data_IF_549213500694
#
_entry.id   IF_549213500694
#
_cell.length_a   1.000
_cell.length_b   1.000
_cell.length_c   1.000
_cell.angle_alpha   90.00
_cell.angle_beta   90.00
_cell.angle_gamma   90.00
#
_symmetry.space_group_name_H-M   'P 1'
#
loop_
_entity.id
_entity.type
_entity.pdbx_description
1 polymer ?
#
# COMPACT_ATOMS: atom_id res chain seq x y z
N UNK A 1 -11.54 8.64 16.58
CA UNK A 1 -11.01 8.82 15.03
C UNK A 1 -9.47 7.91 14.70
N UNK A 2 -9.35 7.12 14.01
CA UNK A 2 -8.02 6.91 13.71
C UNK A 2 -7.66 7.45 11.82
N UNK A 3 -7.10 8.56 12.36
CA UNK A 3 -6.90 9.00 10.93
C UNK A 3 -5.93 8.86 10.37
N UNK A 4 -5.74 8.62 8.82
CA UNK A 4 -4.58 8.28 8.53
C UNK A 4 -3.62 9.17 8.24
N UNK A 5 -1.96 9.05 8.02
CA UNK A 5 -1.05 10.15 8.03
C UNK A 5 -1.52 11.45 7.50
N UNK A 6 -2.16 10.96 5.65
CA UNK A 6 -2.41 12.42 4.72
C UNK A 6 -3.88 13.11 4.98
N UNK A 7 -4.25 12.84 6.24
CA UNK A 7 -6.09 13.12 6.54
C UNK A 7 -6.99 12.39 5.23
N UNK A 8 -7.02 11.46 5.19
CA UNK A 8 -7.75 10.65 3.69
C UNK A 8 -8.79 10.00 5.22
N UNK A 9 -10.47 10.32 4.90
CA UNK A 9 -11.18 9.78 5.65
C UNK A 9 -12.61 9.95 4.72
N UNK A 10 -12.35 8.64 4.70
CA UNK A 10 -13.73 8.27 3.39
C UNK A 10 -14.24 6.65 3.87
N UNK A 11 -15.22 6.31 3.92
CA UNK A 11 -15.66 5.01 3.66
C UNK A 11 -14.76 3.94 2.53
N UNK A 12 -14.36 2.82 3.21
CA UNK A 12 -13.63 1.59 2.10
C UNK A 12 -14.35 0.65 2.39
N UNK A 13 -14.30 -0.13 1.25
CA UNK A 13 -14.79 -2.02 1.19
C UNK A 13 -13.82 -2.34 2.33
N UNK A 14 -13.87 -3.35 3.02
CA UNK A 14 -13.06 -4.49 3.28
C UNK A 14 -12.09 -4.91 2.48
N UNK A 15 -12.43 -5.29 1.21
CA UNK A 15 -11.17 -5.37 0.17
C UNK A 15 -9.83 -3.90 -0.21
N UNK A 16 -10.82 -3.15 -0.17
CA UNK A 16 -9.71 -1.57 -0.16
C UNK A 16 -9.49 -1.25 0.52
N UNK A 17 -9.53 -1.62 1.95
CA UNK A 17 -8.91 -1.36 3.36
C UNK A 17 -7.70 -2.77 3.22
N UNK A 18 -8.08 -3.54 2.92
CA UNK A 18 -7.02 -5.12 2.77
C UNK A 18 -5.69 -4.26 2.02
N UNK A 19 -6.23 -4.13 0.78
CA UNK A 19 -5.42 -3.19 -0.43
C UNK A 19 -4.46 -2.73 0.35
N UNK A 20 -4.64 -1.09 1.08
CA UNK A 20 -4.45 -0.08 1.36
C UNK A 20 -2.97 -1.06 2.43
N UNK A 21 -4.00 -1.10 3.58
CA UNK A 21 -2.82 -1.40 4.64
C UNK A 21 -1.63 -2.66 4.35
N UNK A 22 -2.07 -3.55 3.16
CA UNK A 22 -0.98 -4.24 2.44
C UNK A 22 -0.07 -3.15 1.96
N UNK A 23 -0.51 -2.83 1.26
CA UNK A 23 0.42 -1.80 0.65
C UNK A 23 1.69 -1.08 1.42
N UNK A 24 0.92 -0.37 2.62
CA UNK A 24 1.35 0.44 3.95
C UNK A 24 2.85 -0.49 4.53
N UNK A 25 2.44 -1.88 4.74
CA UNK A 25 3.24 -2.58 5.21
C UNK A 25 4.34 -3.14 4.11
N UNK A 26 3.94 -3.26 3.08
CA UNK A 26 4.96 -3.85 2.28
C UNK A 26 5.96 -2.26 2.19
N UNK A 27 5.71 -1.00 2.42
CA UNK A 27 6.89 -0.20 2.01
C UNK A 27 6.96 -0.09 2.90
N UNK A 28 6.56 0.13 4.67
CA UNK A 28 7.54 -0.06 5.81
C UNK A 28 8.80 -0.98 6.21
N UNK A 29 7.97 -2.58 5.03
CA UNK A 29 9.11 -3.81 5.63
C UNK A 29 9.91 -3.50 4.51
N UNK A 30 9.65 -3.01 3.40
CA UNK A 30 10.71 -2.52 2.31
C UNK A 30 12.33 -1.34 2.74
N UNK A 31 11.61 -0.51 3.55
CA UNK A 31 12.35 0.46 3.96
C UNK A 31 13.36 -0.34 5.13
N UNK A 32 12.34 -0.98 6.38
CA UNK A 32 12.91 -1.90 7.55
C UNK A 32 14.24 -2.89 6.74
N UNK A 33 13.84 -3.70 6.03
CA UNK A 33 15.21 -4.26 5.39
C UNK A 33 16.59 -4.09 4.69
N UNK A 34 15.84 -3.00 4.00
CA UNK A 34 16.93 -1.83 3.65
C UNK A 34 17.71 -1.59 4.97
N UNK A 35 17.37 -1.21 6.13
CA UNK A 35 18.26 -0.18 7.03
C UNK A 35 19.13 -1.68 7.79
N UNK A 36 18.52 -2.91 7.31
CA UNK A 36 19.51 -4.26 7.78
C UNK A 36 20.51 -4.91 7.09
N UNK A 37 20.26 -3.81 6.15
CA UNK A 37 21.30 -4.46 4.82
C UNK A 37 20.46 -5.95 4.02
N UNK A 38 19.36 -6.14 4.37
CA UNK A 38 18.75 -7.32 3.61
C UNK A 38 18.12 -7.06 2.27
N UNK A 39 19.13 -7.04 1.39
CA UNK A 39 19.05 -7.11 -0.19
C UNK A 39 18.13 -7.12 -0.79
N UNK A 40 18.10 -8.84 -0.28
CA UNK A 40 17.68 -9.84 -1.39
C UNK A 40 15.88 -9.34 -1.08
N UNK A 41 15.49 -9.32 0.50
CA UNK A 41 14.50 -9.41 0.92
C UNK A 41 13.59 -8.07 0.58
N UNK A 42 14.59 -7.16 0.75
CA UNK A 42 14.03 -5.58 0.02
C UNK A 42 13.31 -5.35 -1.32
N UNK A 43 14.40 -6.12 -2.41
CA UNK A 43 14.29 -5.50 -3.54
C UNK A 43 12.88 -6.85 -3.80
N UNK A 44 12.64 -7.92 -3.13
CA UNK A 44 11.31 -9.19 -3.06
C UNK A 44 10.26 -8.08 -2.46
N UNK A 45 10.10 -7.71 -1.19
CA UNK A 45 9.45 -6.94 -0.99
C UNK A 45 8.38 -5.74 -1.55
N UNK A 46 9.60 -4.75 -2.35
CA UNK A 46 9.09 -3.86 -3.55
C UNK A 46 9.00 -4.51 -4.32
N UNK A 47 9.35 -5.78 -5.14
CA UNK A 47 8.33 -5.96 -6.29
C UNK A 47 7.24 -6.40 -5.84
N UNK A 48 6.57 -6.96 -4.72
CA UNK A 48 5.82 -7.30 -4.61
C UNK A 48 4.54 -6.05 -4.48
N UNK A 49 5.00 -4.82 -3.32
CA UNK A 49 4.59 -3.68 -3.92
C UNK A 49 4.04 -2.85 -5.36
N UNK A 50 5.01 -3.19 -5.96
CA UNK A 50 4.82 -3.01 -6.91
C UNK A 50 3.87 -3.49 -7.86
N UNK A 51 3.66 -4.87 -7.81
CA UNK A 51 2.79 -5.99 -8.38
C UNK A 51 0.99 -5.37 -7.90
N UNK A 52 1.10 -5.19 -6.10
CA UNK A 52 -0.26 -5.13 -5.84
C UNK A 52 -0.17 -3.39 -6.29
N UNK A 53 0.51 -2.90 -6.19
CA UNK A 53 0.11 -0.76 -6.95
C UNK A 53 -0.58 -1.59 -8.34
N UNK A 54 0.00 -2.47 -9.08
CA UNK A 54 -0.24 -2.50 -10.28
C UNK A 54 -1.63 -2.96 -10.64
N UNK A 55 -2.00 -4.12 -9.92
CA UNK A 55 -3.20 -4.64 -9.44
C UNK A 55 -4.52 -3.27 -9.47
N UNK A 56 -4.02 -2.72 -8.98
CA UNK A 56 -5.13 -1.45 -8.48
C UNK A 56 -5.61 -0.35 -9.73
N UNK A 57 -4.74 -0.99 -10.55
CA UNK A 57 -5.04 0.12 -12.15
C UNK A 57 -6.12 -0.95 -12.96
N UNK A 58 -6.66 -2.00 -12.43
CA UNK A 58 -7.27 -3.45 -13.04
C UNK A 58 -8.73 -3.34 -12.21
N UNK A 59 -8.71 -2.42 -10.92
CA UNK A 59 -10.26 -2.69 -10.25
C UNK A 59 -10.54 -1.06 -11.33
N UNK A 60 -12.05 -0.85 -10.74
CA UNK A 60 -13.08 -0.12 -10.97
C UNK A 60 -12.40 1.42 -10.48
N UNK A 61 -12.43 2.63 -11.19
CA UNK A 61 -12.00 3.79 -11.58
C UNK A 61 -12.54 4.49 -9.79
N UNK A 62 -13.16 4.26 -9.38
CA UNK A 62 -13.95 4.40 -8.37
C UNK A 62 -12.88 4.01 -6.79
N UNK A 63 -12.74 2.73 -6.97
CA UNK A 63 -11.94 1.66 -5.72
C UNK A 63 -10.25 2.33 -5.79
N UNK A 64 -9.75 2.30 -7.32
CA UNK A 64 -8.70 3.15 -7.53
C UNK A 64 -8.11 4.53 -6.84
N UNK A 65 -9.11 5.22 -7.33
CA UNK A 65 -8.68 6.86 -6.18
C UNK A 65 -9.01 6.76 -5.13
N UNK A 66 -10.06 5.98 -4.41
CA UNK A 66 -10.05 5.34 -2.99
C UNK A 66 -8.27 5.16 -2.34
N UNK A 67 -8.57 4.20 -3.10
CA UNK A 67 -6.75 3.40 -2.49
C UNK A 67 -5.81 4.24 -2.55
N UNK A 68 -5.69 4.89 -3.32
CA UNK A 68 -4.40 5.83 -4.19
C UNK A 68 -4.54 7.18 -3.05
N UNK A 69 -5.66 7.92 -2.92
CA UNK A 69 -5.68 8.84 -1.93
C UNK A 69 -5.29 8.81 -0.19
N UNK A 70 -5.68 6.89 -0.41
CA UNK A 70 -5.31 6.71 0.98
C UNK A 70 -3.88 6.25 1.35
N UNK A 71 -3.25 5.85 0.43
CA UNK A 71 -1.51 5.53 0.49
C UNK A 71 -0.65 6.72 -0.11
N UNK A 72 -1.28 7.85 -0.41
CA UNK A 72 -0.49 9.27 -1.33
C UNK A 72 0.24 9.82 0.09
#
# INVERSE_FOLDING_TARGET
>A
MITSPNGFMDDVSAQEAGIIVTLMMLSHFSFVTYEKGHEAECERISAYFHQLRDFIFTLPTGSQTKILNAID
#
